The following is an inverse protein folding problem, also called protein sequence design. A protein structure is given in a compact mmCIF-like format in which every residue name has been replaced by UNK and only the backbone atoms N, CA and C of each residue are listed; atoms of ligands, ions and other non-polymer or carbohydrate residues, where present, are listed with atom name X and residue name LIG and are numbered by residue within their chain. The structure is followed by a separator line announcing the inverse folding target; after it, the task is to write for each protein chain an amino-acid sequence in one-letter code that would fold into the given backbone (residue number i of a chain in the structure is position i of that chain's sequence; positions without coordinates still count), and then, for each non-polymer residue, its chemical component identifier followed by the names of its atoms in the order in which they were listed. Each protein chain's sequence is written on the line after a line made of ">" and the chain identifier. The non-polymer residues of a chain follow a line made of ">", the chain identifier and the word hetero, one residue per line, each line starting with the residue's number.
data_IF_918622668726
#
_entry.id   IF_918622668726
#
_cell.length_a   1.000
_cell.length_b   1.000
_cell.length_c   1.000
_cell.angle_alpha   90.00
_cell.angle_beta   90.00
_cell.angle_gamma   90.00
#
_symmetry.space_group_name_H-M   'P 1'
#
loop_
_entity.id
_entity.type
_entity.pdbx_description
1 polymer ?
#
# COMPACT_ATOMS: atom_id res chain seq x y z
N UNK A 1 20.30 -29.72 -70.99
CA UNK A 1 20.41 -29.85 -69.14
C UNK A 1 21.48 -28.30 -69.11
N UNK A 2 20.25 -27.02 -69.64
CA UNK A 2 21.09 -25.87 -69.38
C UNK A 2 19.91 -25.20 -68.94
N UNK A 3 19.60 -24.08 -67.65
CA UNK A 3 18.44 -23.51 -67.49
C UNK A 3 18.18 -23.81 -66.05
N UNK A 4 18.76 -23.54 -65.06
CA UNK A 4 18.13 -22.92 -64.21
C UNK A 4 19.04 -22.64 -62.80
N UNK A 5 19.62 -21.39 -63.31
CA UNK A 5 20.56 -20.57 -62.34
C UNK A 5 20.13 -18.86 -62.59
N UNK A 6 19.04 -18.55 -62.54
CA UNK A 6 18.72 -17.20 -62.93
C UNK A 6 17.64 -17.50 -61.73
N UNK A 7 17.84 -16.72 -60.52
CA UNK A 7 16.65 -16.75 -59.91
C UNK A 7 16.75 -16.38 -58.25
N UNK A 8 17.72 -15.79 -58.04
CA UNK A 8 18.32 -16.03 -56.28
C UNK A 8 18.81 -14.84 -55.89
N UNK A 9 18.42 -13.55 -56.31
CA UNK A 9 19.19 -12.36 -56.25
C UNK A 9 18.17 -10.99 -56.22
N UNK A 10 16.90 -11.04 -55.78
CA UNK A 10 15.93 -10.35 -55.61
C UNK A 10 15.35 -10.23 -54.06
N UNK A 11 15.53 -10.05 -53.22
CA UNK A 11 14.61 -9.98 -51.46
C UNK A 11 16.21 -10.05 -50.24
N UNK A 12 16.74 -8.65 -50.56
CA UNK A 12 17.26 -8.44 -49.77
C UNK A 12 17.71 -7.19 -49.61
N UNK A 13 16.22 -6.25 -49.20
CA UNK A 13 16.26 -4.98 -49.35
C UNK A 13 14.93 -4.38 -48.77
N UNK A 14 14.57 -4.69 -47.60
CA UNK A 14 13.36 -4.64 -47.56
C UNK A 14 12.85 -4.47 -45.44
N UNK A 15 14.10 -4.65 -44.90
CA UNK A 15 13.92 -3.97 -43.37
C UNK A 15 14.56 -3.72 -42.45
N UNK A 16 14.51 -2.17 -43.31
CA UNK A 16 14.83 -0.37 -42.63
C UNK A 16 13.88 -0.09 -42.38
N UNK A 17 12.80 0.16 -40.65
CA UNK A 17 12.20 0.93 -40.49
C UNK A 17 11.08 1.10 -39.90
N UNK A 18 11.14 -0.38 -38.21
CA UNK A 18 10.80 -0.35 -37.06
C UNK A 18 11.22 0.61 -36.53
N UNK A 19 11.15 2.41 -36.56
CA UNK A 19 11.24 2.72 -35.46
C UNK A 19 10.59 2.46 -34.44
N UNK A 20 11.56 2.47 -33.18
CA UNK A 20 11.37 2.33 -31.98
C UNK A 20 10.43 3.67 -31.48
N UNK A 21 9.12 3.25 -31.52
CA UNK A 21 8.47 4.61 -30.98
C UNK A 21 9.07 4.07 -29.20
N UNK A 22 10.08 5.33 -29.33
CA UNK A 22 10.15 5.19 -27.85
C UNK A 22 9.53 5.61 -26.87
N UNK A 23 8.63 4.81 -25.72
CA UNK A 23 7.81 4.80 -25.20
C UNK A 23 7.86 5.49 -23.91
N UNK A 24 9.16 6.35 -23.87
CA UNK A 24 10.08 6.84 -22.87
C UNK A 24 8.97 7.97 -22.27
N UNK A 25 8.19 8.34 -23.38
CA UNK A 25 8.00 10.33 -22.36
C UNK A 25 6.46 9.96 -21.79
N UNK A 26 6.00 8.99 -21.15
CA UNK A 26 5.04 9.04 -20.54
C UNK A 26 5.80 8.68 -18.69
N UNK A 27 7.22 7.67 -18.96
CA UNK A 27 7.82 7.38 -17.43
C UNK A 27 8.41 8.60 -17.11
N UNK A 28 9.23 8.99 -17.88
CA UNK A 28 10.29 10.31 -17.44
C UNK A 28 9.22 11.18 -17.50
N UNK A 29 7.97 12.07 -17.76
CA UNK A 29 7.48 12.80 -17.18
C UNK A 29 6.42 12.49 -15.81
N UNK A 30 6.10 11.31 -15.80
CA UNK A 30 6.05 11.11 -14.27
C UNK A 30 7.22 10.63 -13.05
N UNK A 31 8.28 10.39 -13.56
CA UNK A 31 9.48 10.37 -12.55
C UNK A 31 9.74 11.83 -12.36
N UNK A 32 9.44 12.90 -13.22
CA UNK A 32 10.13 14.36 -12.72
C UNK A 32 9.04 14.80 -12.44
N UNK A 33 7.62 14.59 -12.20
CA UNK A 33 6.55 15.26 -11.39
C UNK A 33 6.87 14.82 -10.06
N UNK A 34 7.08 13.73 -9.69
CA UNK A 34 7.70 12.88 -8.34
C UNK A 34 8.86 13.12 -8.06
N UNK A 35 10.01 13.71 -8.52
CA UNK A 35 11.29 14.81 -8.19
C UNK A 35 11.28 15.81 -8.52
N UNK A 36 10.51 16.46 -8.26
CA UNK A 36 9.99 17.59 -7.79
C UNK A 36 10.36 17.75 -6.19
N UNK A 37 11.47 18.71 -5.60
CA UNK A 37 11.97 19.17 -5.02
C UNK A 37 10.38 19.94 -4.06
N UNK A 38 10.04 19.41 -2.58
CA UNK A 38 8.62 19.90 -2.36
C UNK A 38 9.58 20.85 -1.00
N UNK A 39 9.68 21.76 -1.15
CA UNK A 39 10.01 23.26 -0.26
C UNK A 39 11.53 23.20 -0.42
N UNK A 40 11.49 24.75 -0.63
CA UNK A 40 12.61 25.28 -0.97
C UNK A 40 13.12 25.83 0.97
N UNK A 41 14.47 25.29 0.97
CA UNK A 41 15.08 25.70 2.54
C UNK A 41 15.94 27.30 1.98
N UNK A 42 15.52 28.15 2.65
CA UNK A 42 15.89 29.69 2.25
C UNK A 42 16.60 29.88 3.60
N UNK A 43 18.41 30.41 3.42
CA UNK A 43 19.28 31.02 4.07
C UNK A 43 18.70 32.13 4.08
N UNK A 44 18.83 32.56 5.38
CA UNK A 44 18.82 33.53 5.96
C UNK A 44 19.65 34.80 4.97
N UNK A 45 19.37 35.57 4.29
CA UNK A 45 19.81 36.33 3.24
C UNK A 45 19.21 36.22 1.74
N UNK A 46 18.94 35.61 1.12
CA UNK A 46 18.33 35.06 0.13
C UNK A 46 16.70 35.79 0.14
N UNK A 47 16.53 36.57 -0.94
CA UNK A 47 15.17 37.06 -1.46
C UNK A 47 13.97 36.34 -2.04
N UNK A 48 13.25 35.47 -0.94
CA UNK A 48 12.38 34.00 -1.69
C UNK A 48 11.55 35.04 -1.72
N UNK A 49 11.23 35.55 -3.25
CA UNK A 49 10.22 36.49 -3.34
C UNK A 49 8.70 35.26 -3.78
N UNK A 50 7.86 35.23 -3.45
CA UNK A 50 6.51 34.49 -3.56
C UNK A 50 6.97 33.06 -3.68
N UNK A 51 7.44 32.50 -2.32
CA UNK A 51 6.99 30.84 -1.87
C UNK A 51 5.27 31.23 -1.28
N UNK A 52 4.63 30.60 -2.15
CA UNK A 52 3.19 29.86 -1.49
C UNK A 52 3.34 29.24 0.03
N UNK A 53 2.93 30.31 1.14
CA UNK A 53 2.87 29.56 2.66
C UNK A 53 2.26 28.70 2.56
N UNK A 54 3.28 27.10 2.52
CA UNK A 54 2.84 26.24 2.93
C UNK A 54 2.57 26.56 4.52
N UNK A 55 1.78 27.00 5.34
CA UNK A 55 1.66 26.70 6.63
C UNK A 55 2.36 25.27 6.99
N UNK A 56 3.20 25.16 7.39
CA UNK A 56 3.71 23.81 8.26
C UNK A 56 3.18 23.95 9.74
N UNK A 57 1.51 23.98 9.82
CA UNK A 57 0.87 23.62 10.61
C UNK A 57 1.76 21.62 11.60
N UNK A 58 2.67 22.14 12.16
CA UNK A 58 2.95 20.80 13.17
C UNK A 58 1.70 21.21 14.23
N UNK A 59 0.77 21.17 13.58
CA UNK A 59 -0.14 20.91 14.40
C UNK A 59 -0.95 19.36 14.32
N UNK A 60 -1.13 18.86 15.50
CA UNK A 60 -1.59 17.72 15.39
C UNK A 60 -3.08 18.00 15.64
N UNK A 61 -3.56 18.49 14.55
CA UNK A 61 -5.21 18.64 14.60
C UNK A 61 -5.49 17.28 14.05
N UNK A 62 -6.23 16.57 14.97
CA UNK A 62 -7.11 14.97 14.98
C UNK A 62 -7.68 16.47 13.78
N UNK A 63 -7.76 15.42 12.37
CA UNK A 63 -9.17 15.72 11.48
C UNK A 63 -10.32 14.59 12.16
N UNK A 64 -11.31 15.68 12.06
CA UNK A 64 -12.56 14.60 12.80
C UNK A 64 -12.10 13.58 11.80
N UNK A 65 -12.07 12.17 12.43
CA UNK A 65 -11.78 10.66 11.55
C UNK A 65 -13.23 10.74 10.86
N UNK A 66 -13.34 10.71 9.48
CA UNK A 66 -14.10 10.32 9.14
C UNK A 66 -13.55 8.77 9.02
N UNK A 67 -15.19 8.01 10.21
CA UNK A 67 -14.69 6.58 10.14
C UNK A 67 -14.68 6.09 9.34
N UNK A 68 -13.37 5.59 9.91
CA UNK A 68 -12.05 4.45 9.02
C UNK A 68 -12.52 3.58 9.31
N UNK A 69 -13.73 2.32 8.33
CA UNK A 69 -14.16 1.37 8.68
C UNK A 69 -12.52 0.30 9.27
N UNK A 70 -13.63 -0.85 10.03
CA UNK A 70 -12.39 -1.73 10.96
C UNK A 70 -11.70 -2.46 9.46
N UNK A 71 -12.72 -2.66 8.36
CA UNK A 71 -12.56 -3.55 7.04
C UNK A 71 -11.13 -2.86 6.55
N UNK A 72 -11.33 -1.30 6.50
CA UNK A 72 -10.12 -0.95 6.02
C UNK A 72 -9.13 -0.80 6.27
N UNK A 73 -8.90 -0.38 8.00
CA UNK A 73 -8.02 -0.43 8.89
C UNK A 73 -7.39 -2.33 8.39
N UNK A 74 -8.52 -3.50 8.17
CA UNK A 74 -7.91 -4.34 8.23
C UNK A 74 -6.82 -4.35 7.19
N UNK A 75 -7.27 -3.72 6.09
CA UNK A 75 -6.66 -3.92 4.76
C UNK A 75 -5.22 -2.89 4.82
N UNK A 76 -5.46 -1.88 5.53
CA UNK A 76 -4.01 -0.66 5.63
C UNK A 76 -3.07 -1.26 6.30
N UNK A 77 -3.58 -1.84 7.29
CA UNK A 77 -2.34 -2.31 8.27
C UNK A 77 -1.74 -3.29 8.13
N UNK A 78 -2.68 -4.27 7.08
CA UNK A 78 -1.50 -5.64 6.89
C UNK A 78 -2.41 -6.54 7.42
N UNK A 79 -2.89 -6.70 7.92
CA UNK A 79 -3.58 -7.87 8.65
C UNK A 79 -3.74 -9.08 7.77
N UNK A 80 -4.44 -8.07 6.66
CA UNK A 80 -4.82 -9.44 5.65
C UNK A 80 -3.29 -10.57 4.90
N UNK A 81 -2.16 -10.44 5.23
CA UNK A 81 -0.89 -11.24 5.55
C UNK A 81 -1.28 -12.74 6.45
N UNK A 82 -1.40 -12.27 7.62
CA UNK A 82 -1.60 -13.39 8.94
C UNK A 82 -3.53 -13.90 8.73
N UNK A 83 -4.25 -12.77 8.42
CA UNK A 83 -5.02 -13.42 8.65
C UNK A 83 -6.46 -13.17 7.58
N UNK A 84 -7.61 -13.97 7.53
CA UNK A 84 -8.72 -13.84 6.48
C UNK A 84 -10.11 -14.16 7.78
N UNK A 85 -11.25 -13.55 6.83
CA UNK A 85 -12.29 -13.26 7.36
C UNK A 85 -12.78 -14.95 7.29
N UNK A 86 -12.84 -15.31 6.46
CA UNK A 86 -13.34 -16.78 6.67
C UNK A 86 -12.67 -17.95 6.86
N UNK A 87 -11.35 -18.07 6.71
CA UNK A 87 -10.43 -19.46 6.47
C UNK A 87 -9.22 -18.86 7.55
N UNK A 88 -8.80 -19.62 7.91
CA UNK A 88 -7.36 -19.99 8.82
C UNK A 88 -6.35 -20.17 8.11
N UNK A 89 -5.28 -18.49 8.17
CA UNK A 89 -3.61 -18.65 7.10
C UNK A 89 -2.69 -19.08 8.43
N UNK A 90 -2.27 -18.25 8.87
CA UNK A 90 -1.76 -18.12 9.57
C UNK A 90 -2.06 -17.82 11.39
N UNK A 91 -2.45 -16.82 11.46
CA UNK A 91 -3.72 -16.86 12.27
C UNK A 91 -5.07 -16.99 12.32
N UNK A 92 -5.81 -17.01 13.10
CA UNK A 92 -7.19 -17.56 13.61
C UNK A 92 -7.93 -16.91 12.26
N UNK A 93 -9.04 -17.53 11.81
CA UNK A 93 -10.17 -16.60 11.08
C UNK A 93 -10.50 -15.51 11.66
N UNK A 94 -11.26 -14.48 11.57
CA UNK A 94 -11.89 -13.67 11.72
C UNK A 94 -13.39 -13.87 12.41
N UNK A 95 -13.92 -14.68 12.10
CA UNK A 95 -15.15 -15.10 12.17
C UNK A 95 -15.16 -16.48 13.24
N UNK A 96 -14.26 -17.17 13.59
CA UNK A 96 -13.50 -18.19 14.28
C UNK A 96 -13.12 -16.80 15.64
N UNK A 97 -12.75 -15.72 15.82
CA UNK A 97 -12.53 -14.53 16.68
C UNK A 97 -13.48 -14.04 17.28
N UNK A 98 -14.61 -13.63 16.57
CA UNK A 98 -15.78 -13.39 16.87
C UNK A 98 -16.82 -14.48 17.31
N UNK A 99 -16.37 -15.68 16.94
CA UNK A 99 -17.63 -16.78 17.65
C UNK A 99 -16.88 -17.40 18.82
N UNK A 100 -15.70 -17.37 19.38
CA UNK A 100 -14.54 -17.39 20.20
C UNK A 100 -15.80 -16.52 21.69
N UNK A 101 -16.36 -14.88 21.27
CA UNK A 101 -16.98 -14.15 22.48
C UNK A 101 -16.05 -13.67 23.47
N UNK A 102 -14.63 -12.88 23.03
CA UNK A 102 -13.84 -12.29 23.49
C UNK A 102 -14.21 -10.97 23.51
N UNK A 103 -13.86 -10.51 24.67
CA UNK A 103 -14.72 -8.81 25.22
C UNK A 103 -13.96 -7.83 24.03
N UNK A 104 -14.61 -6.78 23.49
CA UNK A 104 -13.35 -5.78 22.34
C UNK A 104 -12.54 -5.45 23.06
N UNK A 105 -12.37 -4.88 24.30
CA UNK A 105 -11.07 -4.47 25.24
C UNK A 105 -10.07 -5.50 25.15
N UNK A 106 -10.23 -6.60 24.91
CA UNK A 106 -9.35 -7.60 25.27
C UNK A 106 -8.48 -8.08 24.01
N UNK A 107 -9.88 -7.90 23.06
CA UNK A 107 -8.80 -8.43 21.71
C UNK A 107 -8.67 -7.23 21.40
N UNK A 108 -8.78 -5.55 21.03
CA UNK A 108 -8.05 -4.37 20.90
C UNK A 108 -6.90 -4.29 21.76
N UNK A 109 -6.31 -4.75 22.98
CA UNK A 109 -5.35 -4.80 23.58
C UNK A 109 -4.49 -6.38 22.36
N UNK A 110 -5.12 -7.46 21.92
CA UNK A 110 -4.47 -8.31 21.43
C UNK A 110 -3.79 -7.80 20.37
N UNK A 111 -5.01 -6.73 19.23
CA UNK A 111 -3.91 -6.35 18.32
C UNK A 111 -3.09 -4.93 18.31
N UNK A 112 -2.98 -4.58 19.54
CA UNK A 112 -2.25 -3.62 19.82
C UNK A 112 -0.64 -4.28 20.01
N UNK A 113 -0.70 -4.88 21.39
CA UNK A 113 0.06 -5.40 22.02
C UNK A 113 0.54 -7.10 21.44
N UNK A 114 -0.22 -7.59 20.54
CA UNK A 114 0.62 -8.52 20.22
C UNK A 114 -0.40 -9.46 21.50
N UNK A 115 -0.46 -10.48 20.94
CA UNK A 115 -1.13 -12.35 21.84
C UNK A 115 -0.40 -13.52 21.58
N UNK A 116 -0.11 -14.30 22.70
CA UNK A 116 0.82 -15.68 22.86
C UNK A 116 0.37 -16.87 23.17
N UNK A 117 -0.04 -17.74 22.63
CA UNK A 117 -1.16 -18.88 22.75
C UNK A 117 -2.26 -18.79 23.12
N UNK A 118 -3.37 -17.76 22.43
CA UNK A 118 -4.88 -17.76 22.30
C UNK A 118 -5.01 -18.48 21.40
N UNK A 119 -4.66 -18.80 20.62
CA UNK A 119 -4.77 -19.35 19.16
C UNK A 119 -3.51 -20.17 18.99
N UNK A 120 -2.80 -20.83 19.39
CA UNK A 120 -1.66 -22.26 19.01
C UNK A 120 -0.42 -21.34 19.50
N UNK A 121 0.63 -22.34 18.94
CA UNK A 121 1.65 -21.87 19.08
C UNK A 121 2.43 -20.76 18.39
N UNK A 122 1.96 -19.87 17.56
CA UNK A 122 2.34 -19.08 16.60
C UNK A 122 1.84 -17.63 17.05
N UNK A 123 2.96 -17.04 17.78
CA UNK A 123 2.36 -15.41 17.88
C UNK A 123 1.79 -14.56 17.29
N UNK A 124 1.16 -13.75 17.65
CA UNK A 124 0.54 -12.37 17.08
C UNK A 124 1.42 -11.51 17.55
N UNK A 125 2.38 -10.83 16.46
CA UNK A 125 2.99 -9.79 16.99
C UNK A 125 2.46 -8.85 17.42
N UNK A 126 2.90 -7.62 18.33
CA UNK A 126 2.64 -5.92 18.46
C UNK A 126 2.05 -5.40 16.91
N UNK A 127 1.36 -4.74 16.96
CA UNK A 127 0.28 -4.08 15.59
C UNK A 127 1.13 -2.36 16.05
N UNK A 128 1.19 -1.63 14.76
CA UNK A 128 1.43 -0.41 14.75
C UNK A 128 0.14 0.37 14.35
N UNK A 129 -0.96 0.06 15.50
CA UNK A 129 -2.18 1.26 15.86
C UNK A 129 -2.34 1.59 16.68
N UNK A 130 -3.09 2.57 16.42
CA UNK A 130 -3.71 3.78 17.82
C UNK A 130 -4.60 2.88 18.60
N UNK A 131 -5.22 3.23 19.96
CA UNK A 131 -6.05 2.75 20.64
C UNK A 131 -7.31 2.55 20.19
N UNK A 132 -7.15 3.95 19.57
CA UNK A 132 -8.86 3.75 18.74
C UNK A 132 -8.99 2.97 17.63
N UNK A 133 -7.72 2.75 17.08
CA UNK A 133 -8.17 1.74 15.61
C UNK A 133 -8.03 0.67 16.02
N UNK A 134 -7.50 -0.02 17.00
CA UNK A 134 -7.37 -1.02 18.12
C UNK A 134 -8.76 -1.82 18.20
N UNK A 135 -9.20 -0.49 18.97
CA UNK A 135 -10.83 -0.96 19.43
C UNK A 135 -12.35 -1.02 17.99
N UNK A 136 -11.87 0.01 17.19
CA UNK A 136 -12.33 -0.11 15.74
C UNK A 136 -12.61 -1.22 15.15
N UNK A 137 -11.24 -1.90 14.87
CA UNK A 137 -11.04 -3.28 14.28
C UNK A 137 -11.53 -4.44 15.43
N UNK A 138 -11.41 -4.22 16.70
CA UNK A 138 -11.91 -5.40 17.49
C UNK A 138 -13.37 -5.28 17.19
N UNK A 139 -13.58 -4.19 17.21
CA UNK A 139 -15.55 -3.67 17.16
C UNK A 139 -16.27 -4.90 15.87
N UNK A 140 -15.19 -4.35 14.82
CA UNK A 140 -15.58 -4.64 13.15
C UNK A 140 -15.57 -6.08 13.28
N UNK A 141 -14.49 -6.60 13.87
CA UNK A 141 -14.14 -8.20 14.01
C UNK A 141 -14.89 -9.09 15.09
N UNK A 142 -15.75 -8.45 16.17
CA UNK A 142 -16.74 -9.14 16.53
C UNK A 142 -17.76 -9.30 15.66
N UNK A 143 -17.92 -8.14 15.08
CA UNK A 143 -19.57 -7.84 14.46
C UNK A 143 -19.75 -9.17 12.81
N UNK A 144 -18.21 -9.85 12.80
CA UNK A 144 -18.66 -10.80 12.10
C UNK A 144 -19.09 -12.27 11.88
N UNK A 145 -19.66 -12.09 13.32
CA UNK A 145 -20.18 -13.22 13.91
C UNK A 145 -21.90 -13.53 12.98
#
# INVERSE_FOLDING_TARGET
>A
MKKLLLGLTVLAATFAGLAHANNSSFSDRAVAERLKPVGQVCLKGDECADAVAVENSADTAEEPAGEVSGEDLFKSKGCTACHSIDNKIVGPAFKEVAAKGTSASTLANHIKNGSVGEWGSIPMPPNNVTEDEANTLAEWVLSLN
#
